data_IF_252462354534
#
_entry.id   IF_252462354534
#
_cell.length_a   1.000
_cell.length_b   1.000
_cell.length_c   1.000
_cell.angle_alpha   90.00
_cell.angle_beta   90.00
_cell.angle_gamma   90.00
#
_symmetry.space_group_name_H-M   'P 1'
#
loop_
_entity.id
_entity.type
_entity.pdbx_description
1 polymer ?
#
# COMPACT_ATOMS: atom_id res chain seq x y z
N UNK A 1 -31.39 -5.95 45.16
CA UNK A 1 -30.70 -7.00 46.28
C UNK A 1 -31.43 -6.97 47.40
N UNK A 2 -32.03 -6.03 48.38
CA UNK A 2 -32.65 -6.19 49.11
C UNK A 2 -33.52 -7.07 49.58
N UNK A 3 -34.14 -7.29 48.56
CA UNK A 3 -35.30 -8.13 48.84
C UNK A 3 -35.44 -9.49 49.02
N UNK A 4 -34.44 -10.53 48.40
CA UNK A 4 -34.28 -11.21 48.74
C UNK A 4 -32.98 -12.05 50.07
N UNK A 5 -32.82 -11.20 50.91
CA UNK A 5 -32.29 -11.25 52.33
C UNK A 5 -33.38 -11.84 53.08
N UNK A 6 -34.71 -11.75 53.49
CA UNK A 6 -35.45 -11.71 54.22
C UNK A 6 -36.27 -13.52 53.95
N UNK A 7 -36.08 -13.87 52.81
CA UNK A 7 -36.51 -14.94 52.15
C UNK A 7 -35.90 -16.40 53.06
N UNK A 8 -36.86 -17.79 53.00
CA UNK A 8 -36.23 -18.76 53.20
C UNK A 8 -35.16 -19.12 52.03
N UNK A 9 -34.32 -20.40 53.20
CA UNK A 9 -32.67 -20.29 52.51
C UNK A 9 -33.34 -21.45 51.06
N UNK A 10 -34.45 -22.30 50.78
CA UNK A 10 -34.62 -22.56 49.50
C UNK A 10 -34.81 -21.67 48.51
N UNK A 11 -36.11 -20.88 48.82
CA UNK A 11 -36.48 -20.07 48.03
C UNK A 11 -35.11 -18.81 47.33
N UNK A 12 -33.78 -18.58 48.05
CA UNK A 12 -33.35 -17.90 47.88
C UNK A 12 -32.27 -18.91 46.76
N UNK A 13 -31.98 -19.97 46.58
CA UNK A 13 -31.52 -21.57 45.99
C UNK A 13 -31.41 -21.17 44.98
N UNK A 14 -33.39 -20.94 44.90
CA UNK A 14 -33.99 -21.49 43.50
C UNK A 14 -34.11 -19.84 43.02
N UNK A 15 -34.07 -19.26 43.20
CA UNK A 15 -34.10 -17.45 42.68
C UNK A 15 -32.76 -17.31 42.22
N UNK A 16 -31.87 -17.84 43.16
CA UNK A 16 -30.35 -17.35 42.24
C UNK A 16 -30.11 -18.33 41.30
N UNK A 17 -30.69 -19.74 41.05
CA UNK A 17 -30.23 -20.44 39.97
C UNK A 17 -31.09 -20.09 38.51
N UNK A 18 -32.25 -19.44 38.97
CA UNK A 18 -33.00 -18.73 38.00
C UNK A 18 -32.74 -17.74 37.02
N UNK A 19 -32.01 -16.95 38.08
CA UNK A 19 -31.39 -15.79 37.62
C UNK A 19 -29.92 -15.88 37.11
N UNK A 20 -29.62 -16.55 37.15
CA UNK A 20 -28.16 -17.82 36.92
C UNK A 20 -28.34 -18.17 35.30
N UNK A 21 -29.85 -18.39 35.39
CA UNK A 21 -30.09 -19.13 34.17
C UNK A 21 -30.14 -18.68 33.00
N UNK A 22 -31.25 -17.19 33.47
CA UNK A 22 -31.64 -15.95 32.44
C UNK A 22 -30.54 -15.01 31.94
N UNK A 23 -29.44 -15.15 32.71
CA UNK A 23 -28.51 -14.19 32.63
C UNK A 23 -27.45 -14.94 31.57
N UNK A 24 -27.44 -16.64 31.57
CA UNK A 24 -26.88 -17.44 30.79
C UNK A 24 -27.61 -17.30 29.59
N UNK A 25 -28.93 -17.40 29.30
CA UNK A 25 -29.65 -17.03 28.51
C UNK A 25 -29.65 -15.83 27.74
N UNK A 26 -29.91 -14.81 28.33
CA UNK A 26 -29.68 -13.15 28.34
C UNK A 26 -28.38 -13.49 27.02
N UNK A 27 -27.11 -13.83 27.76
CA UNK A 27 -25.88 -14.05 27.03
C UNK A 27 -25.74 -14.51 25.88
N UNK A 28 -26.35 -16.03 26.02
CA UNK A 28 -26.21 -16.28 24.27
C UNK A 28 -27.12 -15.69 23.12
N UNK A 29 -28.16 -15.49 23.72
CA UNK A 29 -28.68 -14.15 22.83
C UNK A 29 -28.36 -13.40 22.14
N UNK A 30 -27.34 -12.25 23.27
CA UNK A 30 -26.85 -11.73 22.64
C UNK A 30 -25.47 -11.87 21.93
N UNK A 31 -24.63 -12.96 22.04
CA UNK A 31 -23.86 -13.76 21.42
C UNK A 31 -24.07 -13.82 19.81
N UNK A 32 -25.18 -14.55 19.88
CA UNK A 32 -25.68 -15.05 18.67
C UNK A 32 -26.22 -13.92 18.08
N UNK A 33 -26.69 -13.30 18.37
CA UNK A 33 -27.10 -11.45 17.65
C UNK A 33 -26.19 -10.83 17.10
N UNK A 34 -24.77 -10.87 17.94
CA UNK A 34 -23.24 -10.13 17.52
C UNK A 34 -22.62 -11.27 16.44
N UNK A 35 -23.24 -12.36 16.63
CA UNK A 35 -22.51 -13.57 15.30
C UNK A 35 -23.39 -13.86 14.13
N UNK A 36 -24.62 -13.68 14.30
CA UNK A 36 -25.58 -14.16 13.02
C UNK A 36 -26.42 -12.44 12.51
N UNK A 37 -26.03 -11.40 13.21
CA UNK A 37 -26.68 -10.06 12.97
C UNK A 37 -25.49 -9.50 12.15
N UNK A 38 -25.99 -7.82 11.67
CA UNK A 38 -25.30 -7.06 11.18
C UNK A 38 -23.99 -6.69 11.30
N UNK A 39 -23.38 -7.50 12.59
CA UNK A 39 -21.75 -7.40 13.32
C UNK A 39 -21.19 -8.34 12.89
N UNK A 40 -21.60 -9.53 12.38
CA UNK A 40 -21.05 -10.48 11.87
C UNK A 40 -20.25 -10.54 10.90
N UNK A 41 -20.48 -9.86 9.90
CA UNK A 41 -19.66 -9.29 8.83
C UNK A 41 -18.13 -8.39 9.48
N UNK A 42 -18.46 -7.59 10.34
CA UNK A 42 -17.10 -7.17 11.06
C UNK A 42 -16.22 -8.14 12.12
N UNK A 43 -17.12 -9.25 12.61
CA UNK A 43 -16.12 -10.04 13.11
C UNK A 43 -15.34 -11.47 12.20
N UNK A 44 -16.12 -11.35 11.08
CA UNK A 44 -15.78 -11.99 10.12
C UNK A 44 -13.86 -11.65 9.28
N UNK A 45 -14.33 -10.11 9.27
CA UNK A 45 -12.84 -8.92 8.58
C UNK A 45 -12.24 -9.58 9.99
N UNK A 46 -12.32 -9.46 11.28
CA UNK A 46 -11.92 -9.62 12.25
C UNK A 46 -10.73 -11.28 12.36
N UNK A 47 -11.69 -11.91 12.31
CA UNK A 47 -11.13 -13.08 12.82
C UNK A 47 -10.83 -14.36 11.35
N UNK A 48 -11.38 -13.58 10.39
CA UNK A 48 -11.39 -14.73 9.15
C UNK A 48 -10.01 -14.94 8.86
N UNK A 49 -8.90 -15.47 8.73
CA UNK A 49 -8.58 -16.48 7.31
C UNK A 49 -9.13 -16.54 6.43
N UNK A 50 -9.18 -15.59 5.69
CA UNK A 50 -10.19 -16.16 4.03
C UNK A 50 -9.39 -17.14 3.41
N UNK A 51 -9.63 -18.49 3.24
CA UNK A 51 -8.99 -18.99 2.03
C UNK A 51 -9.60 -19.48 1.27
N UNK A 52 -8.94 -19.32 0.08
CA UNK A 52 -8.94 -19.42 -1.67
C UNK A 52 -9.15 -21.07 -1.88
N UNK A 53 -9.79 -21.40 -2.35
CA UNK A 53 -8.76 -22.87 -3.37
C UNK A 53 -8.23 -22.54 -4.28
N UNK A 54 -6.90 -23.41 -4.18
CA UNK A 54 -6.01 -23.49 -5.53
C UNK A 54 -6.55 -23.27 -6.96
N UNK A 55 -7.96 -24.18 -7.00
CA UNK A 55 -8.89 -23.54 -8.36
C UNK A 55 -9.32 -22.27 -9.00
N UNK A 56 -9.23 -21.62 -7.68
CA UNK A 56 -10.74 -20.55 -7.99
C UNK A 56 -9.18 -19.32 -7.68
N UNK A 57 -8.20 -19.64 -7.51
CA UNK A 57 -6.78 -19.09 -7.23
C UNK A 57 -6.47 -18.93 -8.76
N UNK A 58 -6.18 -20.00 -9.01
CA UNK A 58 -5.84 -19.87 -10.61
C UNK A 58 -7.11 -19.03 -11.56
N UNK A 59 -7.87 -19.47 -11.63
CA UNK A 59 -8.84 -19.28 -12.56
C UNK A 59 -8.69 -17.10 -12.08
N UNK A 60 -8.53 -16.65 -11.09
CA UNK A 60 -8.57 -15.52 -10.81
C UNK A 60 -7.41 -15.10 -11.13
N UNK A 61 -6.26 -15.70 -10.85
CA UNK A 61 -5.08 -15.12 -11.64
C UNK A 61 -5.20 -15.29 -13.28
N UNK A 62 -5.47 -15.94 -14.42
CA UNK A 62 -5.73 -16.12 -15.28
C UNK A 62 -6.40 -14.81 -15.86
N UNK A 63 -7.36 -14.09 -15.27
CA UNK A 63 -8.37 -13.33 -15.35
C UNK A 63 -7.41 -11.75 -14.98
N UNK A 64 -6.90 -11.83 -13.84
CA UNK A 64 -6.05 -10.42 -13.79
C UNK A 64 -5.28 -10.51 -15.16
N UNK A 65 -4.50 -11.64 -15.04
CA UNK A 65 -3.70 -10.83 -16.52
C UNK A 65 -4.54 -10.74 -17.46
N UNK A 66 -5.15 -11.19 -18.07
CA UNK A 66 -6.17 -10.64 -19.28
C UNK A 66 -6.80 -9.43 -19.19
N UNK A 67 -7.19 -9.06 -17.99
CA UNK A 67 -7.91 -7.55 -17.48
C UNK A 67 -6.02 -6.99 -17.32
N UNK A 68 -5.48 -7.12 -17.09
CA UNK A 68 -3.87 -6.03 -16.95
C UNK A 68 -3.41 -6.00 -18.35
N UNK A 69 -3.70 -6.77 -19.26
CA UNK A 69 -2.98 -7.04 -20.62
C UNK A 69 -3.87 -5.63 -21.50
N UNK A 70 -5.11 -6.14 -21.05
CA UNK A 70 -6.62 -5.24 -21.61
C UNK A 70 -6.49 -3.43 -21.49
N UNK A 71 -5.87 -3.48 -19.92
CA UNK A 71 -5.71 -2.17 -19.38
C UNK A 71 -3.94 -1.17 -19.74
N UNK A 72 -3.61 -2.23 -20.08
CA UNK A 72 -2.25 -1.36 -20.45
C UNK A 72 -2.12 -0.62 -22.47
N UNK A 73 -2.12 0.50 -21.78
CA UNK A 73 -2.85 1.47 -23.03
C UNK A 73 -0.83 1.98 -23.68
N UNK A 74 -0.23 1.81 -25.03
CA UNK A 74 0.59 2.05 -25.31
C UNK A 74 0.24 4.02 -26.30
N UNK A 75 0.38 4.95 -24.98
CA UNK A 75 0.41 6.05 -25.38
C UNK A 75 1.33 6.87 -26.61
N UNK A 76 2.47 6.25 -27.12
CA UNK A 76 3.09 6.74 -27.70
C UNK A 76 4.31 5.70 -27.94
N UNK A 77 4.74 5.47 -29.14
CA UNK A 77 5.58 4.67 -29.53
C UNK A 77 6.45 5.22 -30.81
N UNK A 78 7.19 5.99 -30.58
CA UNK A 78 8.03 6.95 -31.93
C UNK A 78 8.90 5.96 -32.39
N UNK A 79 9.99 6.32 -33.77
CA UNK A 79 11.06 5.39 -33.66
C UNK A 79 10.59 3.63 -33.58
N UNK A 80 9.28 3.26 -33.35
CA UNK A 80 9.90 1.47 -32.67
C UNK A 80 10.16 1.59 -31.67
N UNK A 81 10.86 1.82 -30.41
CA UNK A 81 11.35 1.45 -29.63
C UNK A 81 10.49 0.78 -28.69
N UNK A 82 9.46 0.07 -28.84
CA UNK A 82 9.06 -0.60 -28.10
C UNK A 82 8.17 -1.88 -29.26
N UNK A 83 8.31 -3.16 -29.07
CA UNK A 83 8.50 -3.75 -27.78
C UNK A 83 10.75 -3.87 -27.57
N UNK A 84 10.75 -3.40 -26.05
CA UNK A 84 12.14 -3.83 -26.38
C UNK A 84 12.24 -5.38 -26.40
N UNK A 85 13.66 -5.48 -27.08
CA UNK A 85 14.00 -6.89 -27.71
C UNK A 85 14.26 -7.85 -26.32
N UNK A 86 14.22 -8.77 -26.12
CA UNK A 86 14.84 -10.03 -25.59
C UNK A 86 16.68 -9.68 -25.64
N UNK A 87 17.67 -9.47 -24.03
CA UNK A 87 18.76 -9.72 -24.17
C UNK A 87 19.25 -8.28 -24.27
N UNK A 88 17.77 -7.39 -24.04
CA UNK A 88 18.51 -5.84 -24.07
C UNK A 88 18.57 -5.38 -22.60
N UNK A 89 19.74 -4.62 -22.47
CA UNK A 89 20.30 -3.96 -21.75
C UNK A 89 18.67 -2.12 -21.45
N UNK A 90 18.94 -2.01 -19.67
CA UNK A 90 17.58 -1.43 -19.53
C UNK A 90 18.49 -0.59 -18.47
N UNK A 91 18.74 0.60 -18.25
CA UNK A 91 18.80 1.67 -17.31
C UNK A 91 17.15 2.06 -16.27
N UNK A 92 16.40 1.32 -15.42
CA UNK A 92 15.60 1.97 -14.70
C UNK A 92 16.02 2.68 -13.96
N UNK A 93 15.16 4.05 -14.18
CA UNK A 93 14.73 4.96 -12.72
C UNK A 93 13.26 5.02 -12.22
N UNK A 94 13.82 6.09 -11.49
CA UNK A 94 12.38 6.12 -10.70
C UNK A 94 12.27 5.39 -9.21
N UNK A 95 11.84 5.61 -8.23
CA UNK A 95 12.06 5.07 -6.87
C UNK A 95 11.01 3.99 -7.08
N UNK A 96 9.36 4.31 -7.72
CA UNK A 96 8.58 2.73 -8.13
C UNK A 96 8.99 2.07 -8.68
N UNK A 97 10.07 1.85 -9.28
CA UNK A 97 11.14 -0.02 -10.07
C UNK A 97 10.91 -0.65 -9.00
N UNK A 98 11.64 -0.18 -7.76
CA UNK A 98 11.58 -0.97 -6.76
C UNK A 98 10.82 -1.08 -5.54
N UNK A 99 9.91 0.10 -5.88
CA UNK A 99 8.78 -0.20 -4.42
C UNK A 99 7.65 0.44 -4.81
N UNK A 100 6.62 -0.29 -5.68
CA UNK A 100 5.84 0.44 -6.74
C UNK A 100 4.58 -0.34 -5.45
N UNK A 101 3.50 0.97 -5.85
CA UNK A 101 2.48 0.60 -4.63
C UNK A 101 1.19 0.04 -5.52
N UNK A 102 1.60 -1.29 -5.13
CA UNK A 102 0.11 -2.35 -5.66
C UNK A 102 -1.47 -2.06 -5.04
N UNK A 103 -2.26 -2.00 -5.69
CA UNK A 103 -3.61 -1.71 -5.08
C UNK A 103 -3.67 -0.61 -4.18
N UNK A 104 -2.64 0.39 -4.13
CA UNK A 104 -3.04 1.40 -3.67
C UNK A 104 -3.49 1.65 -1.94
N UNK A 105 -3.66 2.42 -1.13
CA UNK A 105 -3.97 2.47 -0.26
C UNK A 105 -5.34 2.18 0.55
N UNK A 106 -5.42 1.71 2.09
CA UNK A 106 -6.48 1.85 2.57
C UNK A 106 -6.91 0.23 2.23
N UNK A 107 -8.38 0.65 2.16
CA UNK A 107 -9.17 -0.80 2.17
C UNK A 107 -8.91 -2.08 1.20
N UNK A 108 -8.08 -0.95 -0.36
CA UNK A 108 -7.88 -1.62 -1.53
C UNK A 108 -6.28 -2.20 -1.19
N UNK A 109 -5.53 -1.93 -0.01
CA UNK A 109 -4.34 -2.30 0.21
C UNK A 109 -4.25 -4.03 -0.29
N UNK A 110 -2.51 -4.21 -0.82
CA UNK A 110 -2.12 -5.60 -1.22
C UNK A 110 -2.28 -6.55 -0.19
N UNK A 111 -3.10 -7.53 -0.21
CA UNK A 111 -2.51 -8.65 0.83
C UNK A 111 -1.10 -9.22 0.65
N UNK A 112 0.12 -9.14 1.66
CA UNK A 112 1.15 -9.29 1.36
C UNK A 112 1.19 -11.53 1.24
N UNK A 113 -0.13 -11.83 1.89
CA UNK A 113 0.26 -13.31 1.75
C UNK A 113 0.19 -13.57 0.43
N UNK A 114 0.02 -13.08 -1.04
CA UNK A 114 -0.13 -13.14 -1.92
C UNK A 114 1.08 -13.05 -3.04
N UNK A 115 2.02 -13.63 -3.46
CA UNK A 115 2.75 -13.54 -4.17
C UNK A 115 2.63 -12.45 -6.11
N UNK A 116 3.25 -11.46 -5.95
CA UNK A 116 3.15 -10.71 -6.77
C UNK A 116 4.67 -10.41 -7.78
N UNK A 117 4.97 -10.24 -8.97
CA UNK A 117 5.62 -10.55 -9.73
C UNK A 117 5.98 -8.81 -9.79
N UNK A 118 7.04 -7.89 -9.48
CA UNK A 118 7.45 -6.74 -9.79
C UNK A 118 8.23 -6.37 -11.00
N UNK A 119 8.19 -5.42 -11.09
CA UNK A 119 8.77 -4.39 -12.44
C UNK A 119 10.13 -5.34 -13.00
N UNK A 120 11.01 -5.34 -11.99
CA UNK A 120 12.51 -5.61 -11.89
C UNK A 120 12.41 -7.34 -12.35
N UNK A 121 11.59 -7.72 -11.63
CA UNK A 121 11.67 -9.49 -11.45
C UNK A 121 11.13 -9.95 -13.27
N UNK A 122 9.59 -8.75 -13.80
CA UNK A 122 8.90 -9.31 -14.83
C UNK A 122 10.01 -8.70 -16.29
N UNK A 123 11.17 -7.48 -15.85
CA UNK A 123 11.79 -7.26 -17.07
C UNK A 123 12.87 -8.94 -17.07
N UNK A 124 13.30 -8.97 -16.06
CA UNK A 124 14.32 -10.21 -15.95
C UNK A 124 13.94 -11.65 -16.50
N UNK A 125 12.36 -11.82 -16.40
CA UNK A 125 11.88 -13.03 -16.98
C UNK A 125 11.03 -12.89 -18.35
N UNK A 126 11.08 -11.42 -18.85
CA UNK A 126 11.43 -11.45 -20.47
C UNK A 126 12.81 -11.04 -20.74
N UNK A 127 13.77 -11.60 -20.44
CA UNK A 127 14.96 -11.48 -20.79
C UNK A 127 15.82 -10.06 -21.04
N UNK A 128 15.09 -9.02 -20.08
CA UNK A 128 15.94 -7.98 -20.19
C UNK A 128 16.23 -7.42 -18.92
N UNK A 129 17.77 -7.24 -19.00
CA UNK A 129 18.97 -6.90 -17.84
C UNK A 129 18.68 -5.78 -17.68
N UNK A 130 18.76 -5.51 -16.22
CA UNK A 130 18.51 -4.18 -15.87
C UNK A 130 19.85 -3.63 -14.70
N UNK A 131 19.97 -1.99 -14.83
CA UNK A 131 21.26 -1.74 -14.00
C UNK A 131 21.17 -2.09 -12.66
N UNK A 132 21.99 -2.73 -11.91
CA UNK A 132 21.90 -3.30 -10.54
C UNK A 132 22.53 -1.70 -9.35
N UNK A 133 23.30 -1.10 -9.79
CA UNK A 133 23.41 0.31 -9.15
C UNK A 133 22.53 1.07 -8.90
N UNK A 134 21.49 1.37 -9.99
CA UNK A 134 19.88 1.89 -10.00
C UNK A 134 19.42 0.94 -9.26
N UNK A 135 18.72 -0.21 -9.35
CA UNK A 135 18.53 -0.74 -8.51
C UNK A 135 18.67 -0.67 -7.17
N UNK A 136 19.81 -0.92 -7.03
CA UNK A 136 20.18 -0.77 -5.40
C UNK A 136 20.19 0.51 -4.58
N UNK A 137 20.36 1.79 -5.59
CA UNK A 137 19.92 3.52 -5.06
C UNK A 137 18.63 3.99 -5.06
N UNK A 138 17.77 3.20 -5.70
CA UNK A 138 16.41 3.36 -5.35
C UNK A 138 16.06 2.03 -4.08
N UNK A 139 16.52 0.97 -3.94
CA UNK A 139 16.30 -0.10 -3.29
C UNK A 139 16.68 1.12 -1.95
N UNK A 140 17.72 0.95 -1.79
CA UNK A 140 18.03 2.17 -0.44
C UNK A 140 17.20 3.27 -0.31
N UNK A 141 17.19 4.02 -1.04
CA UNK A 141 16.27 5.22 -0.72
C UNK A 141 14.84 4.97 -0.33
N UNK A 142 14.21 3.86 -0.71
CA UNK A 142 12.92 3.41 -0.43
C UNK A 142 13.03 3.08 1.05
N UNK A 143 13.97 2.45 1.29
CA UNK A 143 14.09 1.79 2.83
C UNK A 143 13.34 2.76 3.60
N UNK A 144 13.77 4.42 3.38
CA UNK A 144 13.42 5.36 4.07
C UNK A 144 11.66 5.33 4.21
N UNK A 145 11.13 4.52 3.63
CA UNK A 145 9.48 4.85 3.16
C UNK A 145 8.76 4.14 4.52
N UNK A 146 7.93 5.07 4.77
CA UNK A 146 6.59 4.49 5.92
C UNK A 146 5.82 3.62 5.84
N UNK A 147 5.57 3.09 6.53
CA UNK A 147 4.52 1.94 6.31
C UNK A 147 3.36 2.32 6.36
N UNK A 148 2.51 1.70 5.37
CA UNK A 148 0.75 2.47 5.49
C UNK A 148 0.22 1.00 6.17
N UNK A 149 -0.43 2.38 7.63
CA UNK A 149 -1.34 1.70 8.51
C UNK A 149 -2.53 2.67 8.56
N UNK A 150 -3.57 1.94 9.59
CA UNK A 150 -5.10 2.66 9.49
C UNK A 150 -4.74 3.72 9.81
N UNK A 151 -3.85 4.88 10.64
CA UNK A 151 -3.76 6.28 10.68
C UNK A 151 -2.76 6.51 10.28
N UNK A 152 -2.03 5.98 8.84
CA UNK A 152 -1.19 6.59 7.93
C UNK A 152 -1.07 6.15 6.51
N UNK A 153 -1.71 6.71 5.77
CA UNK A 153 -2.11 6.32 4.64
C UNK A 153 -1.68 6.91 3.24
N UNK A 154 -0.82 8.00 4.41
CA UNK A 154 0.48 8.48 3.22
C UNK A 154 1.38 8.44 3.50
N UNK A 155 1.93 7.28 1.73
CA UNK A 155 3.11 6.96 2.13
C UNK A 155 3.88 7.42 0.84
N UNK A 156 3.35 8.31 0.12
CA UNK A 156 4.58 9.38 -0.80
C UNK A 156 5.56 9.29 -0.68
N UNK A 157 6.60 8.45 -1.66
CA UNK A 157 7.88 9.26 -1.26
C UNK A 157 7.98 10.20 -2.68
N UNK A 158 9.33 10.97 -2.44
CA UNK A 158 9.55 12.29 -3.53
C UNK A 158 10.23 11.47 -4.32
N UNK A 159 10.66 11.76 -5.60
CA UNK A 159 12.07 11.40 -6.46
C UNK A 159 13.09 11.84 -5.63
N UNK A 160 14.27 11.10 -6.17
CA UNK A 160 15.46 11.52 -5.06
C UNK A 160 16.18 12.95 -5.88
N UNK A 161 16.58 13.69 -4.86
CA UNK A 161 16.96 14.97 -5.38
C UNK A 161 18.17 14.62 -6.19
N UNK A 162 18.34 15.30 -7.20
CA UNK A 162 18.97 15.74 -8.81
C UNK A 162 20.70 15.14 -7.79
N UNK A 163 21.24 15.64 -6.88
CA UNK A 163 22.19 15.88 -6.19
C UNK A 163 22.54 14.59 -5.72
N UNK A 164 21.86 13.75 -5.39
CA UNK A 164 21.94 12.15 -5.31
C UNK A 164 22.13 11.46 -6.31
N UNK A 165 22.04 11.75 -7.27
CA UNK A 165 22.49 11.25 -8.74
C UNK A 165 24.23 11.90 -9.25
N UNK A 166 25.26 11.05 -8.62
CA UNK A 166 26.29 10.97 -8.63
C UNK A 166 27.03 11.27 -10.05
N UNK A 167 27.90 11.55 -10.84
CA UNK A 167 28.55 11.87 -11.69
C UNK A 167 29.29 10.64 -12.50
N UNK A 168 29.29 9.54 -11.44
CA UNK A 168 29.98 8.73 -11.04
C UNK A 168 29.23 7.34 -12.09
N UNK A 169 27.69 7.59 -11.23
CA UNK A 169 26.95 6.97 -11.49
C UNK A 169 26.20 6.78 -12.60
N UNK A 170 25.88 7.93 -13.35
CA UNK A 170 25.19 8.75 -14.20
C UNK A 170 26.21 8.13 -15.46
N UNK A 171 27.61 8.36 -15.04
CA UNK A 171 28.51 7.89 -16.32
C UNK A 171 28.27 6.63 -16.11
N UNK A 172 28.23 5.60 -15.36
CA UNK A 172 28.02 4.08 -15.23
C UNK A 172 26.95 4.06 -16.30
N UNK A 173 25.40 4.67 -15.61
CA UNK A 173 24.34 4.24 -16.16
C UNK A 173 24.63 4.43 -18.27
N UNK A 174 25.23 5.57 -18.22
CA UNK A 174 25.35 5.65 -19.71
C UNK A 174 26.24 4.65 -20.89
N UNK A 175 27.35 4.09 -19.63
CA UNK A 175 28.07 2.81 -19.98
C UNK A 175 27.36 1.53 -20.13
N UNK A 176 25.94 1.87 -19.17
CA UNK A 176 25.57 0.30 -19.17
C UNK A 176 24.68 -0.01 -20.42
N UNK A 177 23.74 1.18 -20.43
CA UNK A 177 22.77 1.00 -21.90
C UNK A 177 22.63 2.63 -22.32
N UNK A 178 22.20 2.53 -23.48
CA UNK A 178 21.67 3.96 -24.29
C UNK A 178 20.43 3.94 -24.26
N UNK A 179 19.16 2.87 -23.52
CA UNK A 179 18.25 2.69 -23.37
C UNK A 179 18.03 3.15 -21.95
N UNK A 180 16.81 3.95 -21.41
CA UNK A 180 16.08 4.06 -20.28
C UNK A 180 14.72 3.80 -19.98
N UNK A 181 14.07 3.41 -19.05
CA UNK A 181 12.53 3.52 -18.63
C UNK A 181 12.76 4.09 -17.29
N UNK A 182 11.92 4.99 -17.42
CA UNK A 182 11.47 5.98 -16.39
C UNK A 182 10.27 5.68 -16.12
N UNK A 183 10.55 4.83 -14.73
CA UNK A 183 9.21 4.81 -14.02
C UNK A 183 8.19 5.43 -12.97
N UNK A 184 7.38 6.63 -13.30
CA UNK A 184 6.34 7.47 -12.61
C UNK A 184 5.24 6.39 -12.57
N UNK A 185 5.05 7.28 -11.00
CA UNK A 185 4.18 6.69 -10.10
C UNK A 185 3.26 7.88 -9.30
N UNK A 186 2.02 7.63 -8.52
CA UNK A 186 1.18 8.61 -8.19
C UNK A 186 0.47 8.02 -7.50
N UNK A 187 1.18 7.93 -5.95
CA UNK A 187 -0.16 6.89 -4.94
C UNK A 187 -1.09 8.26 -4.43
N UNK A 188 -2.15 7.85 -4.41
CA UNK A 188 -3.74 7.97 -4.02
C UNK A 188 -4.18 6.84 -3.72
N UNK A 189 -5.08 7.61 -2.41
CA UNK A 189 -5.80 6.06 -2.14
C UNK A 189 -6.87 6.95 -1.20
N UNK A 190 -7.55 6.15 0.23
CA UNK A 190 -8.15 7.05 1.46
C UNK A 190 -7.75 7.43 1.94
N UNK A 191 -8.09 8.74 2.12
CA UNK A 191 -7.36 9.94 2.49
C UNK A 191 -6.59 10.37 2.74
N UNK A 192 -5.46 10.11 0.96
CA UNK A 192 -4.74 10.21 0.41
C UNK A 192 -4.94 10.29 -1.02
N UNK A 193 -5.66 11.83 -1.67
CA UNK A 193 -5.98 12.18 -2.69
C UNK A 193 -5.01 12.76 -3.62
N UNK A 194 -4.81 11.98 -4.51
CA UNK A 194 -3.82 12.80 -5.31
C UNK A 194 -3.85 14.56 -5.66
N UNK A 195 -2.78 15.02 -6.08
CA UNK A 195 -3.17 16.40 -6.20
C UNK A 195 -4.33 16.64 -7.42
N UNK A 196 -4.70 17.94 -7.54
CA UNK A 196 -5.34 18.35 -8.51
C UNK A 196 -4.64 18.73 -9.85
N UNK A 197 -3.79 19.80 -9.11
CA UNK A 197 -2.65 20.93 -9.68
C UNK A 197 -1.43 20.28 -9.17
N UNK A 198 -1.02 20.37 -10.51
CA UNK A 198 0.59 20.24 -10.51
C UNK A 198 1.79 21.07 -10.26
N UNK A 199 1.26 22.24 -10.38
CA UNK A 199 2.34 23.13 -9.92
C UNK A 199 2.68 22.97 -8.54
N UNK A 200 1.48 22.85 -7.83
CA UNK A 200 1.53 22.66 -6.21
C UNK A 200 2.28 21.41 -6.17
N UNK A 201 2.58 20.35 -7.03
CA UNK A 201 3.48 19.18 -6.22
C UNK A 201 4.92 19.99 -6.41
N UNK A 202 5.61 20.78 -7.81
CA UNK A 202 6.16 21.51 -8.28
C UNK A 202 6.90 22.38 -7.27
N UNK A 203 5.88 23.44 -7.08
CA UNK A 203 6.63 24.26 -5.74
C UNK A 203 6.35 23.89 -4.45
N UNK A 204 5.85 22.59 -3.77
CA UNK A 204 5.91 22.21 -2.91
C UNK A 204 4.64 22.25 -1.67
N UNK A 205 3.74 23.07 -2.83
CA UNK A 205 2.60 23.56 -1.62
C UNK A 205 1.66 22.10 -0.88
N UNK A 206 1.43 21.44 -2.12
CA UNK A 206 0.69 20.49 -1.89
C UNK A 206 1.28 19.33 -0.47
N UNK A 207 2.50 19.27 -0.24
CA UNK A 207 3.02 18.32 0.74
C UNK A 207 3.03 19.08 2.12
N UNK A 208 2.95 20.50 1.64
CA UNK A 208 2.85 21.72 3.20
C UNK A 208 1.19 21.28 3.58
N UNK A 209 0.37 21.31 2.91
CA UNK A 209 -1.21 21.10 2.82
C UNK A 209 -1.55 19.72 3.62
N UNK A 210 -0.91 18.94 2.96
CA UNK A 210 -1.21 17.73 3.61
C UNK A 210 -0.51 17.48 5.09
N UNK A 211 0.34 17.87 5.17
CA UNK A 211 1.00 18.13 6.35
C UNK A 211 0.45 19.20 7.40
N UNK A 212 0.01 20.45 7.33
CA UNK A 212 -1.22 20.91 7.73
C UNK A 212 -2.35 20.05 7.87
N UNK A 213 -3.06 19.62 6.96
CA UNK A 213 -4.46 18.90 7.25
C UNK A 213 -4.07 17.90 8.19
N UNK A 214 -3.32 16.93 8.69
CA UNK A 214 -2.81 16.40 9.82
C UNK A 214 -2.31 16.97 10.96
N UNK A 215 -2.22 17.79 10.92
CA UNK A 215 -1.94 18.23 12.44
C UNK A 215 -1.20 18.10 12.63
N UNK A 216 0.16 17.51 12.48
CA UNK A 216 1.21 16.74 12.71
C UNK A 216 2.63 17.12 12.66
N UNK A 217 3.24 17.64 13.35
CA UNK A 217 4.80 17.61 12.49
C UNK A 217 5.35 16.11 12.70
N UNK A 218 4.47 15.21 13.10
CA UNK A 218 4.89 13.70 12.26
C UNK A 218 4.37 13.54 10.41
N UNK A 219 3.35 14.28 10.14
CA UNK A 219 2.92 14.17 8.87
C UNK A 219 4.14 15.70 8.18
N UNK A 220 4.50 16.25 8.37
CA UNK A 220 5.83 16.93 7.95
C UNK A 220 6.81 16.05 8.43
N UNK A 221 6.87 15.95 9.34
CA UNK A 221 8.44 14.94 9.80
C UNK A 221 8.47 13.48 9.07
N UNK A 222 7.10 13.45 8.32
CA UNK A 222 7.25 12.30 7.37
C UNK A 222 8.39 12.48 6.42
N UNK A 223 7.87 13.44 5.84
CA UNK A 223 8.87 14.34 4.68
C UNK A 223 10.09 14.64 5.01
N UNK A 224 10.08 14.92 6.03
CA UNK A 224 10.84 15.06 6.99
C UNK A 224 12.46 14.85 6.75
N UNK A 225 13.02 15.85 6.85
CA UNK A 225 14.40 15.42 6.79
C UNK A 225 14.89 14.99 5.06
N UNK A 226 13.78 14.70 4.48
CA UNK A 226 14.02 14.20 3.37
C UNK A 226 13.18 15.69 2.69
N UNK A 227 12.48 16.17 2.89
CA UNK A 227 11.12 17.35 2.51
C UNK A 227 11.88 18.24 2.49
N UNK A 228 13.10 19.13 2.90
CA UNK A 228 13.14 20.58 3.13
C UNK A 228 12.66 21.93 1.97
N UNK A 229 12.36 22.97 1.97
CA UNK A 229 12.03 23.49 0.82
C UNK A 229 13.18 24.21 -0.29
N UNK A 230 14.61 23.28 -0.16
CA UNK A 230 15.84 23.29 -1.20
C UNK A 230 15.45 22.23 -1.90
N UNK A 231 14.47 21.18 -1.55
CA UNK A 231 14.15 20.42 -2.83
C UNK A 231 13.54 21.08 -3.75
N UNK A 232 12.33 21.80 -3.41
CA UNK A 232 11.90 22.31 -4.22
C UNK A 232 12.07 23.30 -5.20
N UNK A 233 13.29 24.03 -4.84
CA UNK A 233 13.96 24.48 -5.96
C UNK A 233 15.01 24.02 -6.80
N UNK A 234 15.00 22.31 -6.71
CA UNK A 234 15.87 21.75 -7.67
C UNK A 234 14.92 20.75 -8.64
N UNK A 235 13.90 21.09 -8.13
CA UNK A 235 12.66 20.54 -9.42
C UNK A 235 12.34 21.60 -10.35
N UNK A 236 12.17 22.64 -10.08
CA UNK A 236 11.67 23.55 -11.06
C UNK A 236 12.84 23.68 -12.38
#
# INVERSE_FOLDING_TARGET
MFAVRKMPKAKKKMIRAQSGLAILLALAIVVNLICTGPMSTMLDLVSGEGSISEEISAEATELVNEITQEGIVLAQNDDNILPVASGSKLNVFGWASTSPCYGGTGSGALNDAYPVTDLLTGLHDAGIETNDELSKFYTDYCSTRPSVGMAQQDWTLPEPNVSLYTDEMMANAKAYSDTAMVVITRVGGEGADLPTDMSAVVDGSWIRRVAEYRGSEKGAGYYNGTYDDTLNEDRK
#
